data_IF_780889185376
#
_entry.id   IF_780889185376
#
_cell.length_a   1.000
_cell.length_b   1.000
_cell.length_c   1.000
_cell.angle_alpha   90.00
_cell.angle_beta   90.00
_cell.angle_gamma   90.00
#
_symmetry.space_group_name_H-M   'P 1'
#
loop_
_entity.id
_entity.type
_entity.pdbx_description
1 polymer ?
#
# COMPACT_ATOMS: atom_id res chain seq x y z
N UNK A 1 0.58 -75.32 -11.51
CA UNK A 1 0.13 -75.43 -12.68
C UNK A 1 -0.72 -73.87 -12.82
N UNK A 2 0.20 -73.42 -13.26
CA UNK A 2 -0.67 -72.28 -15.07
C UNK A 2 -1.53 -71.02 -14.46
N UNK A 3 -0.92 -70.40 -14.44
CA UNK A 3 -1.08 -69.10 -15.33
C UNK A 3 -2.29 -69.03 -16.05
N UNK A 4 -3.27 -68.10 -16.05
CA UNK A 4 -3.58 -66.90 -16.62
C UNK A 4 -3.59 -65.87 -16.27
N UNK A 5 -3.32 -65.00 -17.32
CA UNK A 5 -3.74 -63.03 -17.03
C UNK A 5 -4.91 -62.70 -17.73
N UNK A 6 -4.82 -61.22 -17.07
CA UNK A 6 -5.35 -60.05 -17.69
C UNK A 6 -6.69 -60.10 -17.89
N UNK A 7 -6.99 -58.62 -17.34
CA UNK A 7 -7.93 -57.32 -17.63
C UNK A 7 -8.77 -56.80 -17.16
N UNK A 8 -8.05 -55.19 -16.85
CA UNK A 8 -8.72 -54.27 -17.02
C UNK A 8 -9.91 -53.76 -16.30
N UNK A 9 -9.52 -53.74 -15.16
CA UNK A 9 -10.16 -52.27 -14.35
C UNK A 9 -9.72 -50.87 -14.35
N UNK A 10 -10.27 -50.14 -15.36
CA UNK A 10 -9.40 -48.93 -15.42
C UNK A 10 -9.26 -48.25 -13.45
N UNK A 11 -8.33 -47.82 -13.31
CA UNK A 11 -8.26 -46.86 -12.09
C UNK A 11 -8.48 -45.40 -12.33
N UNK A 12 -9.81 -45.25 -12.13
CA UNK A 12 -10.95 -43.95 -12.07
C UNK A 12 -9.62 -43.37 -11.93
N UNK A 13 -8.63 -41.90 -12.67
CA UNK A 13 -8.56 -41.24 -12.37
C UNK A 13 -9.18 -39.88 -11.63
N UNK A 14 -9.85 -39.95 -10.36
CA UNK A 14 -11.06 -38.73 -9.65
C UNK A 14 -9.89 -37.59 -10.17
N UNK A 15 -10.04 -36.37 -10.74
CA UNK A 15 -9.17 -35.85 -11.09
C UNK A 15 -8.67 -34.93 -9.90
N UNK A 16 -7.27 -35.13 -9.98
CA UNK A 16 -6.45 -33.93 -9.17
C UNK A 16 -7.01 -32.75 -8.60
N UNK A 17 -7.53 -32.34 -9.50
CA UNK A 17 -8.06 -30.79 -10.12
C UNK A 17 -9.83 -31.19 -9.62
N UNK A 18 -10.32 -31.87 -9.24
CA UNK A 18 -11.39 -32.12 -7.89
C UNK A 18 -11.24 -32.38 -6.33
N UNK A 19 -10.07 -32.33 -6.16
CA UNK A 19 -9.56 -32.64 -4.71
C UNK A 19 -8.97 -31.14 -4.11
N UNK A 20 -8.22 -30.71 -5.33
CA UNK A 20 -7.65 -29.51 -5.04
C UNK A 20 -8.94 -28.10 -5.33
N UNK A 21 -9.87 -28.13 -6.45
CA UNK A 21 -11.28 -27.22 -6.14
C UNK A 21 -12.27 -28.19 -6.17
N UNK A 22 -12.15 -28.65 -4.52
CA UNK A 22 -13.61 -29.25 -4.41
C UNK A 22 -14.48 -29.19 -4.83
N UNK A 23 -15.81 -30.56 -4.96
CA UNK A 23 -16.87 -30.87 -5.90
C UNK A 23 -17.61 -28.96 -5.18
N UNK A 24 -18.31 -28.59 -6.00
CA UNK A 24 -19.18 -27.45 -6.08
C UNK A 24 -20.36 -28.08 -5.38
N UNK A 25 -19.72 -28.69 -4.31
CA UNK A 25 -21.36 -28.67 -2.89
C UNK A 25 -21.38 -27.10 -2.25
N UNK A 26 -22.62 -26.42 -2.48
CA UNK A 26 -23.62 -25.78 -1.47
C UNK A 26 -22.87 -25.72 -0.13
N UNK A 27 -21.89 -25.35 0.57
CA UNK A 27 -21.57 -25.18 1.66
C UNK A 27 -22.55 -24.13 2.13
N UNK A 28 -23.63 -24.55 2.60
CA UNK A 28 -24.66 -23.76 3.46
C UNK A 28 -24.17 -23.48 4.94
N UNK A 29 -23.36 -22.28 4.81
CA UNK A 29 -23.07 -21.46 6.06
C UNK A 29 -24.44 -21.48 6.67
N UNK A 30 -24.37 -21.54 7.86
CA UNK A 30 -25.37 -21.52 8.77
C UNK A 30 -25.61 -19.47 9.36
N UNK A 31 -25.46 -18.93 8.56
CA UNK A 31 -25.75 -17.28 8.12
C UNK A 31 -27.34 -17.06 8.53
N UNK A 32 -27.97 -16.57 9.89
CA UNK A 32 -29.44 -16.55 10.08
C UNK A 32 -29.76 -15.23 9.28
N UNK A 33 -28.87 -14.19 8.64
CA UNK A 33 -29.16 -13.39 7.44
C UNK A 33 -29.30 -12.98 6.60
N UNK A 34 -28.52 -13.24 5.92
CA UNK A 34 -28.19 -13.81 4.50
C UNK A 34 -27.93 -15.06 3.73
N UNK A 35 -29.47 -15.36 3.29
CA UNK A 35 -29.80 -16.53 2.98
C UNK A 35 -29.27 -16.85 1.57
N UNK A 36 -28.73 -15.61 0.65
CA UNK A 36 -27.63 -15.69 -1.14
C UNK A 36 -26.56 -15.46 -1.03
N UNK A 37 -25.67 -16.45 -0.81
CA UNK A 37 -24.21 -16.27 -0.55
C UNK A 37 -23.77 -16.01 -1.99
N UNK A 38 -24.23 -16.78 -3.12
CA UNK A 38 -23.57 -15.92 -4.41
C UNK A 38 -23.92 -14.75 -5.00
N UNK A 39 -22.88 -13.88 -4.93
CA UNK A 39 -22.69 -12.37 -5.06
C UNK A 39 -22.71 -12.61 -7.02
N UNK A 40 -22.91 -11.83 -7.76
CA UNK A 40 -22.94 -11.59 -8.78
C UNK A 40 -21.81 -10.52 -9.21
N UNK A 41 -20.75 -10.53 -10.00
CA UNK A 41 -19.61 -9.30 -10.19
C UNK A 41 -20.10 -7.71 -9.74
N UNK A 42 -21.79 -7.39 -10.61
CA UNK A 42 -22.55 -5.95 -10.50
C UNK A 42 -22.55 -5.73 -9.05
N UNK A 43 -22.70 -6.83 -8.35
CA UNK A 43 -23.48 -6.79 -6.41
C UNK A 43 -22.52 -6.58 -5.61
N UNK A 44 -21.52 -7.38 -5.85
CA UNK A 44 -19.70 -7.20 -5.74
C UNK A 44 -19.37 -5.80 -5.46
N UNK A 45 -19.67 -5.26 -7.25
CA UNK A 45 -19.25 -3.89 -7.28
C UNK A 45 -19.92 -2.87 -6.77
N UNK A 46 -21.19 -3.04 -6.93
CA UNK A 46 -21.97 -2.10 -5.91
C UNK A 46 -22.05 -2.18 -4.59
N UNK A 47 -21.53 -3.01 -4.08
CA UNK A 47 -21.17 -2.89 -2.19
C UNK A 47 -19.47 -2.73 -2.18
N UNK A 48 -19.23 -2.84 -3.04
CA UNK A 48 -17.61 -2.35 -3.07
C UNK A 48 -17.68 -0.26 -2.97
N UNK A 49 -18.74 -0.12 -4.21
CA UNK A 49 -18.89 1.45 -4.51
C UNK A 49 -19.77 1.89 -2.65
N UNK A 50 -20.49 1.52 -2.31
CA UNK A 50 -21.48 1.04 -0.64
C UNK A 50 -20.55 1.70 0.12
N UNK A 51 -19.35 0.69 0.43
CA UNK A 51 -18.19 0.67 0.89
C UNK A 51 -17.49 1.90 0.77
N UNK A 52 -16.66 2.33 -0.37
CA UNK A 52 -16.14 3.92 -0.82
C UNK A 52 -17.01 4.60 -0.37
N UNK A 53 -18.34 4.56 -0.67
CA UNK A 53 -19.18 5.82 -0.08
C UNK A 53 -19.12 5.97 1.50
N UNK A 54 -18.76 5.62 2.47
CA UNK A 54 -18.58 5.48 3.41
C UNK A 54 -17.43 6.43 3.84
N UNK A 55 -16.54 7.02 3.00
CA UNK A 55 -15.66 7.77 2.96
C UNK A 55 -15.66 9.53 2.78
N UNK A 56 -17.15 9.58 2.25
CA UNK A 56 -17.37 10.83 2.11
C UNK A 56 -17.31 11.71 2.80
N UNK A 57 -17.53 11.39 4.29
CA UNK A 57 -17.79 12.58 5.27
C UNK A 57 -16.41 12.66 5.76
N UNK A 58 -15.11 11.54 5.02
CA UNK A 58 -13.76 12.06 5.25
C UNK A 58 -12.80 12.60 4.34
N UNK A 59 -13.31 12.64 3.28
CA UNK A 59 -12.92 12.81 1.88
C UNK A 59 -11.32 13.52 1.64
N UNK A 60 -11.43 14.53 2.26
CA UNK A 60 -10.18 15.73 2.52
C UNK A 60 -9.01 14.77 3.39
N UNK A 61 -9.37 14.19 3.89
CA UNK A 61 -7.90 13.49 4.66
C UNK A 61 -7.51 12.18 4.06
N UNK A 62 -8.67 11.55 3.37
CA UNK A 62 -8.55 10.77 2.51
C UNK A 62 -7.51 11.04 1.35
N UNK A 63 -7.64 11.88 0.67
CA UNK A 63 -7.23 12.79 -0.46
C UNK A 63 -5.62 13.17 -0.02
N UNK A 64 -5.52 13.49 1.22
CA UNK A 64 -4.78 14.68 2.04
C UNK A 64 -3.64 12.99 1.99
N UNK A 65 -3.85 11.66 2.53
CA UNK A 65 -3.45 10.53 2.78
C UNK A 65 -2.95 9.89 1.30
N UNK A 66 -3.80 10.15 0.61
CA UNK A 66 -3.69 9.65 -0.96
C UNK A 66 -2.35 9.94 -1.55
N UNK A 67 -2.70 11.56 -1.37
CA UNK A 67 -1.42 12.59 -2.00
C UNK A 67 0.00 12.44 -1.66
N UNK A 68 -0.06 12.55 0.07
CA UNK A 68 1.17 12.07 0.72
C UNK A 68 1.66 11.08 0.31
N UNK A 69 1.10 9.61 0.23
CA UNK A 69 1.60 8.65 0.05
C UNK A 69 1.96 8.50 -1.32
N UNK A 70 1.64 8.86 -2.46
CA UNK A 70 1.53 9.25 -3.66
C UNK A 70 3.04 9.73 -3.98
N UNK A 71 3.04 10.91 -3.45
CA UNK A 71 4.22 11.70 -3.13
C UNK A 71 5.58 11.37 -2.88
N UNK A 72 5.75 10.18 -2.01
CA UNK A 72 7.31 9.66 -1.87
C UNK A 72 7.57 8.90 -3.35
N UNK A 73 7.13 8.90 -4.52
CA UNK A 73 7.35 8.45 -5.52
C UNK A 73 8.79 9.29 -6.16
N UNK A 74 8.35 10.28 -5.85
CA UNK A 74 9.33 12.04 -6.35
C UNK A 74 10.91 11.53 -5.73
N UNK A 75 10.97 11.63 -4.67
CA UNK A 75 11.40 10.87 -3.51
C UNK A 75 12.56 9.78 -4.24
N UNK A 76 11.98 8.57 -4.37
CA UNK A 76 11.83 7.21 -5.04
C UNK A 76 13.19 7.32 -5.80
N UNK A 77 12.27 8.37 -7.17
CA UNK A 77 12.79 8.63 -8.77
C UNK A 77 13.90 9.22 -8.72
N UNK A 78 14.37 10.01 -7.60
CA UNK A 78 15.63 10.88 -8.02
C UNK A 78 17.05 10.48 -7.37
N UNK A 79 16.81 9.72 -6.30
CA UNK A 79 17.80 9.05 -5.69
C UNK A 79 18.75 8.38 -6.67
N UNK A 80 18.26 7.60 -7.51
CA UNK A 80 19.20 6.98 -8.34
C UNK A 80 19.72 7.93 -9.71
N UNK A 81 19.30 8.75 -9.76
CA UNK A 81 19.87 9.62 -10.72
C UNK A 81 21.06 10.51 -9.67
N UNK A 82 20.70 10.98 -8.70
CA UNK A 82 21.53 11.53 -7.56
C UNK A 82 22.94 10.89 -7.89
N UNK A 83 23.11 9.75 -7.48
CA UNK A 83 23.77 8.76 -7.44
C UNK A 83 24.77 8.50 -8.69
N UNK A 84 23.63 8.55 -9.95
CA UNK A 84 24.52 8.32 -10.89
C UNK A 84 25.55 9.73 -11.83
N UNK A 85 24.84 11.10 -11.00
CA UNK A 85 25.67 11.80 -11.16
C UNK A 85 27.42 12.70 -10.49
N UNK A 86 27.26 11.87 -9.22
CA UNK A 86 28.77 11.47 -8.67
C UNK A 86 29.19 10.37 -8.80
N UNK A 87 28.81 9.69 -9.26
CA UNK A 87 29.64 8.30 -10.56
C UNK A 87 30.27 9.09 -12.08
N UNK A 88 29.20 9.52 -12.34
CA UNK A 88 29.56 9.78 -13.89
C UNK A 88 30.44 11.41 -13.67
N UNK A 89 30.71 12.23 -13.03
CA UNK A 89 31.23 13.56 -12.63
C UNK A 89 32.16 13.85 -11.65
N UNK A 90 31.51 13.40 -10.20
CA UNK A 90 32.73 12.97 -9.32
C UNK A 90 33.88 12.57 -9.17
N UNK A 91 33.11 11.02 -9.76
CA UNK A 91 34.00 9.78 -9.73
C UNK A 91 34.50 10.26 -10.72
N UNK A 92 34.14 10.35 -12.01
CA UNK A 92 35.06 10.40 -12.95
C UNK A 92 36.04 11.92 -13.03
N UNK A 93 35.92 12.57 -12.35
CA UNK A 93 36.67 14.11 -12.78
C UNK A 93 36.12 15.03 -13.80
N UNK A 94 35.17 14.51 -14.54
CA UNK A 94 34.56 15.00 -15.32
C UNK A 94 33.61 16.06 -15.36
N UNK A 95 33.70 17.58 -15.78
CA UNK A 95 32.56 18.87 -15.65
C UNK A 95 31.57 17.96 -16.35
N UNK A 96 30.30 19.01 -15.60
CA UNK A 96 28.95 18.71 -16.28
C UNK A 96 29.05 18.83 -18.05
N UNK A 97 29.53 19.69 -18.44
CA UNK A 97 29.38 20.22 -19.87
C UNK A 97 30.31 19.25 -20.73
N UNK A 98 31.22 18.46 -20.33
CA UNK A 98 31.77 17.31 -20.84
C UNK A 98 31.51 16.24 -21.57
N UNK A 99 30.24 15.92 -20.54
CA UNK A 99 29.09 14.80 -21.02
C UNK A 99 28.02 15.02 -21.44
N UNK A 100 27.81 14.02 -22.71
CA UNK A 100 26.63 14.09 -23.41
C UNK A 100 25.48 13.37 -22.58
N UNK A 101 24.75 14.56 -22.04
CA UNK A 101 23.80 14.48 -20.85
C UNK A 101 22.53 13.68 -21.39
N UNK A 102 22.73 12.60 -20.58
CA UNK A 102 21.61 11.65 -20.66
C UNK A 102 21.03 11.20 -19.51
N UNK A 103 20.20 11.93 -18.65
CA UNK A 103 19.53 12.73 -17.51
C UNK A 103 17.53 12.87 -18.09
N UNK A 104 16.83 12.28 -17.40
CA UNK A 104 15.29 12.26 -17.84
C UNK A 104 15.17 14.20 -17.57
N UNK A 105 14.19 14.57 -18.07
CA UNK A 105 13.75 16.13 -18.14
C UNK A 105 13.45 16.90 -16.60
N UNK A 106 12.93 15.68 -16.03
CA UNK A 106 13.01 16.26 -14.42
C UNK A 106 13.98 16.60 -13.48
N UNK A 107 15.70 15.95 -14.04
CA UNK A 107 16.17 16.16 -13.44
C UNK A 107 17.21 17.63 -13.89
N UNK A 108 16.66 17.74 -14.95
CA UNK A 108 17.01 19.37 -15.29
C UNK A 108 16.94 20.48 -14.53
N UNK A 109 15.87 20.72 -13.42
CA UNK A 109 16.52 21.48 -12.41
C UNK A 109 17.61 21.57 -11.90
N UNK A 110 17.65 20.39 -11.25
CA UNK A 110 19.13 20.29 -10.22
C UNK A 110 20.19 20.25 -11.31
N UNK A 111 20.02 19.77 -12.47
CA UNK A 111 21.17 19.87 -13.36
C UNK A 111 22.11 21.64 -13.44
N UNK A 112 20.56 22.32 -14.04
CA UNK A 112 21.13 23.66 -14.14
C UNK A 112 21.87 24.16 -12.83
N UNK A 113 21.05 23.88 -11.77
CA UNK A 113 21.81 24.22 -10.30
C UNK A 113 23.55 24.16 -9.80
N UNK A 114 23.71 22.93 -10.90
CA UNK A 114 25.13 22.36 -11.13
C UNK A 114 25.83 22.61 -12.21
N UNK A 115 25.51 23.48 -12.99
CA UNK A 115 26.50 24.05 -14.30
C UNK A 115 27.54 24.98 -13.64
N UNK A 116 28.29 24.60 -14.44
CA UNK A 116 29.90 25.54 -13.95
C UNK A 116 30.75 25.30 -12.62
N UNK A 117 29.74 24.24 -12.11
CA UNK A 117 30.47 23.79 -10.99
C UNK A 117 31.66 22.18 -10.90
N UNK A 118 33.26 22.63 -10.47
CA UNK A 118 33.47 21.57 -10.40
C UNK A 118 32.96 20.28 -9.73
N UNK A 119 34.31 19.26 -9.96
CA UNK A 119 33.22 17.75 -9.43
C UNK A 119 33.37 18.08 -7.75
N UNK A 120 34.22 18.39 -6.68
CA UNK A 120 34.58 18.67 -5.80
C UNK A 120 33.25 19.30 -4.75
N UNK A 121 32.58 20.62 -5.90
CA UNK A 121 31.53 21.24 -5.74
C UNK A 121 30.21 20.77 -5.74
N UNK A 122 30.26 20.09 -6.91
CA UNK A 122 28.70 18.97 -7.17
C UNK A 122 28.74 18.28 -6.01
N UNK A 123 29.41 17.46 -5.30
CA UNK A 123 29.30 16.24 -4.38
C UNK A 123 29.09 17.59 -3.20
N UNK A 124 29.56 18.52 -2.93
CA UNK A 124 29.12 19.09 -1.74
C UNK A 124 27.79 19.39 -1.50
N UNK A 125 27.55 19.70 -2.83
CA UNK A 125 25.61 20.11 -2.89
C UNK A 125 25.34 19.30 -3.17
N UNK A 126 25.39 17.89 -3.58
CA UNK A 126 24.60 16.76 -3.80
C UNK A 126 24.85 16.24 -2.40
N UNK A 127 25.39 16.01 -1.53
CA UNK A 127 25.58 15.47 -0.01
C UNK A 127 24.43 16.72 0.92
N UNK A 128 24.83 17.75 0.32
CA UNK A 128 23.99 18.58 1.18
C UNK A 128 22.48 18.47 1.21
N UNK A 129 21.80 18.33 -0.35
CA UNK A 129 20.59 17.97 -1.04
C UNK A 129 20.43 16.46 0.15
N UNK A 130 21.24 15.40 -0.21
CA UNK A 130 21.11 14.12 0.18
C UNK A 130 20.54 14.01 1.90
N UNK A 131 21.10 14.91 2.64
CA UNK A 131 21.20 15.02 4.15
C UNK A 131 19.76 15.98 4.18
N UNK A 132 19.43 16.87 3.47
CA UNK A 132 18.02 17.31 3.52
C UNK A 132 17.08 17.12 2.88
N UNK A 133 17.02 15.66 2.02
CA UNK A 133 15.95 14.70 1.80
C UNK A 133 16.04 13.37 2.93
N UNK A 134 17.02 13.20 3.80
CA UNK A 134 17.34 12.07 4.54
C UNK A 134 16.29 13.00 6.18
N UNK A 135 16.57 14.55 6.17
CA UNK A 135 15.88 15.05 6.91
C UNK A 135 14.13 15.23 7.16
N UNK A 136 14.39 15.67 5.72
CA UNK A 136 12.41 15.49 5.35
C UNK A 136 11.79 14.40 5.02
N UNK A 137 12.62 13.49 4.99
CA UNK A 137 12.17 11.85 4.16
C UNK A 137 11.96 10.87 4.89
N UNK A 138 13.41 10.80 5.45
CA UNK A 138 13.82 9.54 6.43
C UNK A 138 14.24 9.20 5.59
N UNK A 139 14.98 7.89 6.20
CA UNK A 139 15.79 6.99 6.15
C UNK A 139 14.88 5.47 5.67
N UNK A 140 15.04 5.13 4.19
CA UNK A 140 14.01 4.29 3.70
C UNK A 140 14.14 2.77 4.45
N UNK A 141 14.68 2.77 5.38
CA UNK A 141 14.62 1.49 6.61
C UNK A 141 13.81 1.57 7.47
N UNK A 142 12.20 2.36 7.74
CA UNK A 142 11.80 1.86 8.87
C UNK A 142 10.45 3.23 8.69
N UNK A 143 9.48 3.55 8.09
CA UNK A 143 8.77 3.85 8.24
C UNK A 143 7.76 4.09 10.05
N UNK A 144 6.83 5.88 9.52
CA UNK A 144 6.53 6.29 11.11
C UNK A 144 4.94 5.44 11.02
N UNK A 145 4.80 4.67 12.11
CA UNK A 145 3.84 3.63 12.60
C UNK A 145 3.42 3.37 13.65
N UNK A 146 2.37 3.27 14.47
CA UNK A 146 1.79 2.78 15.59
C UNK A 146 1.14 1.74 15.10
N UNK A 147 1.01 0.74 15.95
CA UNK A 147 -0.34 -1.01 16.28
C UNK A 147 -0.34 -1.11 17.50
N UNK A 148 -1.73 -1.19 17.81
CA UNK A 148 -1.65 -1.94 19.29
C UNK A 148 -1.81 -3.88 18.88
N UNK A 149 -0.88 -4.01 20.02
CA UNK A 149 -0.80 -5.86 20.38
C UNK A 149 -2.28 -6.40 20.16
N UNK A 150 -2.42 -7.06 18.87
CA UNK A 150 -3.53 -7.74 18.35
C UNK A 150 -4.00 -9.12 18.83
N UNK A 151 -5.05 -9.44 19.63
CA UNK A 151 -6.19 -10.48 20.09
C UNK A 151 -6.17 -11.16 18.99
N UNK A 152 -6.40 -12.81 19.52
CA UNK A 152 -7.43 -13.94 18.87
C UNK A 152 -8.58 -13.52 18.32
N UNK A 153 -9.15 -12.39 18.52
CA UNK A 153 -10.72 -12.27 18.68
C UNK A 153 -10.61 -11.11 17.30
N UNK A 154 -11.81 -11.73 16.47
CA UNK A 154 -12.12 -10.74 15.16
C UNK A 154 -12.47 -9.71 15.41
N UNK A 155 -13.11 -9.36 16.79
CA UNK A 155 -13.48 -7.94 17.00
C UNK A 155 -11.80 -7.20 17.23
N UNK A 156 -11.09 -7.40 17.96
CA UNK A 156 -9.69 -6.68 17.96
C UNK A 156 -8.89 -6.78 16.96
N UNK A 157 -9.02 -7.53 16.30
CA UNK A 157 -8.21 -7.88 14.48
C UNK A 157 -8.99 -6.54 13.92
N UNK A 158 -10.32 -6.31 13.40
CA UNK A 158 -10.91 -5.64 12.80
C UNK A 158 -10.53 -4.08 13.77
N UNK A 159 -10.84 -4.23 15.01
CA UNK A 159 -10.08 -2.68 15.64
C UNK A 159 -9.07 -2.24 15.47
N UNK A 160 -8.01 -3.25 15.38
CA UNK A 160 -6.31 -3.13 14.85
C UNK A 160 -5.98 -2.65 13.72
N UNK A 161 -7.17 -3.49 12.73
CA UNK A 161 -6.91 -2.77 11.57
C UNK A 161 -7.76 -1.64 10.51
N UNK A 162 -8.50 -1.39 11.61
CA UNK A 162 -9.00 0.21 11.65
C UNK A 162 -8.40 1.11 12.07
N UNK A 163 -7.49 1.28 13.06
CA UNK A 163 -7.33 1.97 13.93
C UNK A 163 -5.62 2.06 13.50
N UNK A 164 -4.84 1.00 13.19
CA UNK A 164 -3.78 0.85 12.87
C UNK A 164 -3.70 1.35 11.63
N UNK A 165 -2.43 2.10 11.52
CA UNK A 165 -1.84 2.78 9.78
C UNK A 165 -0.41 3.71 10.16
N UNK A 166 0.41 4.15 9.46
CA UNK A 166 1.50 4.54 9.17
C UNK A 166 1.93 4.92 8.12
N UNK A 167 3.13 5.49 7.98
CA UNK A 167 3.92 5.86 6.55
C UNK A 167 4.80 4.84 6.38
N UNK A 168 4.96 4.66 4.91
CA UNK A 168 6.24 3.88 4.37
C UNK A 168 7.56 4.72 4.47
N UNK A 169 7.27 6.35 4.33
CA UNK A 169 7.95 7.23 4.00
C UNK A 169 8.61 7.36 5.77
N UNK A 170 9.68 7.77 6.26
CA UNK A 170 10.56 8.66 7.51
C UNK A 170 10.07 9.94 7.30
N UNK A 171 10.79 10.83 8.94
CA UNK A 171 11.76 11.76 8.41
C UNK A 171 9.87 13.04 9.08
N UNK A 172 9.75 14.22 8.47
CA UNK A 172 8.83 14.95 8.58
C UNK A 172 7.79 14.53 7.63
N UNK A 173 7.83 14.22 6.56
CA UNK A 173 6.92 13.72 5.63
C UNK A 173 6.24 12.47 5.76
N UNK A 174 6.53 11.64 6.64
CA UNK A 174 6.09 10.15 7.07
C UNK A 174 5.29 10.62 8.52
N UNK A 175 5.54 11.55 9.46
CA UNK A 175 5.19 12.40 10.69
C UNK A 175 3.96 12.74 10.32
N UNK A 176 3.91 13.55 8.89
CA UNK A 176 2.75 14.70 8.60
C UNK A 176 1.37 13.84 8.11
N UNK A 177 2.37 12.61 7.25
CA UNK A 177 1.35 11.29 6.69
C UNK A 177 0.78 10.59 7.80
N UNK A 178 1.66 10.32 9.50
CA UNK A 178 1.07 9.66 9.98
C UNK A 178 0.15 10.53 10.57
N UNK A 179 0.48 11.59 10.62
CA UNK A 179 -0.74 12.28 11.55
C UNK A 179 -2.11 12.66 10.51
N UNK A 180 -2.39 13.00 9.27
CA UNK A 180 -3.59 12.62 8.80
C UNK A 180 -4.03 11.15 8.56
N UNK A 181 -3.28 9.82 8.79
CA UNK A 181 -3.89 9.02 8.67
C UNK A 181 -4.75 8.40 10.33
N UNK A 182 -3.79 8.94 11.31
CA UNK A 182 -4.29 9.14 12.39
C UNK A 182 -5.87 9.59 12.64
N UNK A 183 -5.98 11.12 11.95
CA UNK A 183 -7.53 12.24 12.32
C UNK A 183 -8.07 11.18 10.91
N UNK A 184 -7.79 10.49 9.49
CA UNK A 184 -8.64 9.77 9.24
C UNK A 184 -9.22 8.48 9.84
N UNK A 185 -8.53 7.71 10.51
CA UNK A 185 -8.78 6.34 11.50
C UNK A 185 -9.91 6.94 12.39
N UNK A 186 -9.75 7.79 13.06
CA UNK A 186 -10.20 8.20 14.46
C UNK A 186 -11.68 8.47 14.18
N UNK A 187 -11.87 9.59 12.77
CA UNK A 187 -12.61 10.17 12.45
C UNK A 187 -14.18 8.91 11.94
N UNK A 188 -13.05 8.00 10.91
CA UNK A 188 -13.85 7.04 10.57
C UNK A 188 -14.60 6.14 11.32
N UNK A 189 -13.59 5.77 12.59
CA UNK A 189 -14.08 4.77 13.90
C UNK A 189 -15.47 5.71 14.32
N UNK A 190 -15.19 7.06 14.72
CA UNK A 190 -16.44 7.73 15.63
C UNK A 190 -17.78 7.42 14.51
N UNK A 191 -17.57 7.58 13.55
CA UNK A 191 -18.97 8.25 12.47
C UNK A 191 -19.39 6.52 12.26
N UNK A 192 -18.70 5.59 12.16
CA UNK A 192 -19.31 4.12 12.23
C UNK A 192 -19.86 3.82 13.36
N UNK A 193 -19.25 4.51 14.77
CA UNK A 193 -19.54 3.71 15.84
C UNK A 193 -21.15 4.83 15.91
N UNK A 194 -21.31 5.66 15.87
CA UNK A 194 -22.18 6.72 15.64
C UNK A 194 -23.51 6.40 15.07
N UNK A 195 -23.13 5.75 13.74
CA UNK A 195 -23.93 5.40 12.70
C UNK A 195 -24.71 4.12 13.15
N UNK A 196 -23.82 2.74 13.64
CA UNK A 196 -24.41 2.08 13.77
C UNK A 196 -25.01 2.01 15.43
N UNK A 197 -24.62 2.56 16.70
CA UNK A 197 -25.68 2.69 17.41
C UNK A 197 -26.82 4.00 17.14
N UNK A 198 -26.88 4.88 15.96
CA UNK A 198 -28.54 5.03 15.74
C UNK A 198 -28.94 4.37 14.99
N UNK A 199 -28.45 3.14 14.16
CA UNK A 199 -29.34 1.94 13.95
C UNK A 199 -29.46 1.08 14.79
N UNK A 200 -28.96 0.60 15.47
CA UNK A 200 -29.17 -0.26 16.59
C UNK A 200 -30.37 0.43 17.63
N UNK A 201 -30.57 1.39 18.04
CA UNK A 201 -31.39 2.08 19.14
C UNK A 201 -32.45 2.64 18.36
N UNK A 202 -32.86 2.52 16.90
CA UNK A 202 -34.11 2.49 15.62
C UNK A 202 -34.52 1.05 15.80
N UNK A 203 -33.72 -0.38 15.81
CA UNK A 203 -34.40 -1.64 16.25
C UNK A 203 -35.61 -1.87 17.33
N UNK A 204 -36.63 -2.10 16.61
CA UNK A 204 -37.74 -2.24 17.87
C UNK A 204 -37.27 -3.99 18.37
N UNK A 205 -37.03 -3.79 19.90
CA UNK A 205 -37.13 -5.19 20.51
C UNK A 205 -38.63 -5.80 20.66
N UNK A 206 -38.53 -6.31 19.12
CA UNK A 206 -39.99 -7.75 19.23
C UNK A 206 -39.53 -8.48 19.02
#
# INVERSE_FOLDING_TARGET
MTDDADSNTPRRREGLFESIFGKGGRARYDDQVDIDTELSNKETFFLVGRAVGLLKPVKELFFAKFLLSTGMWVPGLLLPWIGKIIVDHVVGGKALDDVELRYPPFMDPILASLQGLGPMQIMMVLSILYVGLLFFIGTRAGGTGAYLYEGSDAATQAENQISGGGSEAGGLWGLLEYWVNVRLTQRMVNLLRTDLFQGLTRLSLT
#
